data_IF_465433393918
#
_entry.id   IF_465433393918
#
_cell.length_a   1.000
_cell.length_b   1.000
_cell.length_c   1.000
_cell.angle_alpha   90.00
_cell.angle_beta   90.00
_cell.angle_gamma   90.00
#
_symmetry.space_group_name_H-M   'P 1'
#
loop_
_entity.id
_entity.type
_entity.pdbx_description
1 polymer ?
#
# COMPACT_ATOMS: atom_id res chain seq x y z
N UNK A 1 41.59 -9.49 -50.48
CA UNK A 1 41.19 -10.60 -49.07
C UNK A 1 40.91 -9.79 -47.90
N UNK A 2 39.65 -10.27 -47.20
CA UNK A 2 39.60 -10.01 -46.27
C UNK A 2 40.23 -10.75 -44.83
N UNK A 3 40.71 -9.77 -43.73
CA UNK A 3 40.84 -10.21 -42.56
C UNK A 3 41.78 -9.57 -41.78
N UNK A 4 41.68 -9.18 -40.51
CA UNK A 4 40.54 -9.00 -39.60
C UNK A 4 40.44 -8.27 -38.22
N UNK A 5 39.52 -7.58 -37.47
CA UNK A 5 39.81 -6.48 -36.44
C UNK A 5 40.07 -7.16 -35.23
N UNK A 6 40.33 -5.88 -34.26
CA UNK A 6 40.11 -5.33 -33.22
C UNK A 6 39.90 -6.56 -31.80
N UNK A 7 40.90 -6.38 -30.96
CA UNK A 7 41.16 -6.95 -29.95
C UNK A 7 41.62 -6.03 -28.51
N UNK A 8 41.34 -4.92 -28.49
CA UNK A 8 42.02 -4.04 -27.39
C UNK A 8 40.90 -2.88 -26.83
N UNK A 9 40.00 -2.66 -27.48
CA UNK A 9 38.57 -1.79 -27.25
C UNK A 9 37.63 -2.18 -26.31
N UNK A 10 37.89 -3.37 -25.97
CA UNK A 10 36.69 -4.30 -25.08
C UNK A 10 36.86 -4.80 -23.68
N UNK A 11 38.24 -4.49 -22.95
CA UNK A 11 38.37 -4.65 -21.78
C UNK A 11 38.09 -3.48 -20.57
N UNK A 12 38.44 -2.83 -20.87
CA UNK A 12 37.99 -1.42 -20.65
C UNK A 12 36.82 -0.66 -20.29
N UNK A 13 35.82 -1.39 -20.96
CA UNK A 13 34.70 -0.85 -20.93
C UNK A 13 33.59 -1.84 -19.84
N UNK A 14 34.20 -3.09 -19.51
CA UNK A 14 33.54 -4.17 -19.25
C UNK A 14 34.09 -4.01 -17.25
N UNK A 15 35.28 -3.56 -17.07
CA UNK A 15 35.73 -3.13 -15.50
C UNK A 15 34.94 -1.65 -15.05
N UNK A 16 34.43 -0.59 -16.22
CA UNK A 16 33.94 0.44 -15.20
C UNK A 16 32.35 -0.12 -15.59
N UNK A 17 31.76 -1.08 -15.55
CA UNK A 17 30.52 -1.69 -15.61
C UNK A 17 30.37 -2.56 -14.49
N UNK A 18 30.93 -2.92 -14.06
CA UNK A 18 31.36 -3.98 -12.46
C UNK A 18 31.16 -3.38 -11.46
N UNK A 19 31.20 -1.64 -11.57
CA UNK A 19 30.82 -1.20 -9.65
C UNK A 19 29.64 -0.62 -9.69
N UNK A 20 28.73 -0.34 -10.66
CA UNK A 20 27.23 0.06 -10.49
C UNK A 20 26.05 -0.78 -10.16
N UNK A 21 26.59 -1.95 -9.29
CA UNK A 21 25.54 -3.18 -8.79
C UNK A 21 25.56 -2.69 -7.17
N UNK A 22 25.71 -1.95 -6.67
CA UNK A 22 25.75 -1.69 -5.03
C UNK A 22 24.22 -2.33 -5.06
N UNK A 23 23.55 -3.01 -4.57
CA UNK A 23 22.17 -4.00 -4.36
C UNK A 23 21.86 -2.41 -3.57
N UNK A 24 20.74 -1.96 -3.96
CA UNK A 24 20.07 -0.99 -3.37
C UNK A 24 19.29 -2.09 -2.21
N UNK A 25 19.72 -2.20 -0.92
CA UNK A 25 19.03 -3.20 0.09
C UNK A 25 18.30 -2.29 0.73
N UNK A 26 17.61 -1.84 -0.19
CA UNK A 26 15.82 -0.75 0.63
C UNK A 26 14.56 -2.39 0.10
N UNK A 27 15.37 -3.26 0.98
CA UNK A 27 14.33 -4.09 1.67
C UNK A 27 14.19 -3.73 3.08
N UNK A 28 13.51 -2.02 2.97
CA UNK A 28 12.99 -2.18 3.87
C UNK A 28 11.41 -3.26 3.96
N UNK A 29 11.83 -4.55 4.52
CA UNK A 29 10.88 -5.28 5.00
C UNK A 29 10.09 -4.73 5.66
N UNK A 30 8.40 -4.86 5.53
CA UNK A 30 7.33 -4.46 6.06
C UNK A 30 7.11 -5.21 7.36
N UNK A 31 7.53 -4.70 8.30
CA UNK A 31 7.47 -5.07 9.64
C UNK A 31 6.12 -5.39 9.83
N UNK A 32 6.07 -6.62 11.33
CA UNK A 32 4.92 -6.40 11.68
C UNK A 32 4.24 -5.41 12.73
N UNK A 33 4.80 -4.39 12.80
CA UNK A 33 4.44 -3.29 13.25
C UNK A 33 3.45 -2.36 11.58
N UNK A 34 3.94 -2.30 10.47
CA UNK A 34 3.77 -1.88 9.12
C UNK A 34 2.08 -2.53 8.79
N UNK A 35 2.47 -4.16 9.22
CA UNK A 35 1.00 -5.50 8.87
C UNK A 35 0.31 -4.17 9.70
N UNK A 36 0.04 -3.92 11.13
CA UNK A 36 -0.77 -3.49 11.82
C UNK A 36 -1.18 -2.62 11.41
N UNK A 37 -0.80 -1.45 11.42
CA UNK A 37 -1.40 -0.31 10.39
C UNK A 37 -2.05 -0.30 9.14
N UNK A 38 -1.19 -0.96 8.41
CA UNK A 38 -2.02 -1.37 6.99
C UNK A 38 -3.06 -1.97 7.05
N UNK A 39 -3.48 -2.82 7.65
CA UNK A 39 -4.71 -3.92 8.51
C UNK A 39 -5.88 -2.84 9.34
N UNK A 40 -5.32 -1.59 9.87
CA UNK A 40 -6.40 -1.07 10.11
C UNK A 40 -6.88 0.35 9.42
N UNK A 41 -6.04 0.65 8.52
CA UNK A 41 -5.54 1.43 7.49
C UNK A 41 -7.37 1.14 6.50
N UNK A 42 -7.27 -0.23 6.28
CA UNK A 42 -8.30 -0.59 5.20
C UNK A 42 -9.37 -1.47 5.82
N UNK A 43 -9.56 -0.38 7.08
CA UNK A 43 -10.57 -0.76 7.82
C UNK A 43 -11.39 1.00 7.48
N UNK A 44 -13.11 0.72 7.33
CA UNK A 44 -13.82 1.89 6.93
C UNK A 44 -13.33 3.09 8.98
N UNK A 45 -13.43 2.51 9.72
CA UNK A 45 -13.59 3.04 10.97
C UNK A 45 -12.12 3.48 11.51
N UNK A 46 -11.33 2.64 10.94
CA UNK A 46 -9.77 2.47 11.34
C UNK A 46 -9.60 1.97 12.80
N UNK A 47 -10.42 1.05 13.17
CA UNK A 47 -10.73 0.55 14.79
C UNK A 47 -10.52 -0.98 14.60
N UNK A 48 -10.04 -1.58 15.19
CA UNK A 48 -10.02 -3.45 15.33
C UNK A 48 -9.66 -3.56 16.58
N UNK A 49 -10.46 -4.98 17.00
CA UNK A 49 -9.93 -5.57 17.75
C UNK A 49 -8.18 -6.80 18.08
N UNK A 50 -7.65 -7.31 18.80
CA UNK A 50 -6.46 -7.62 18.74
C UNK A 50 -7.10 -9.03 18.26
N UNK A 51 -7.85 -9.96 18.56
CA UNK A 51 -8.36 -11.33 17.74
C UNK A 51 -8.85 -10.86 16.09
N UNK A 52 -9.24 -9.85 16.15
CA UNK A 52 -9.85 -9.80 14.26
C UNK A 52 -7.94 -8.97 13.72
N UNK A 53 -7.14 -8.53 14.36
CA UNK A 53 -6.05 -8.56 14.03
C UNK A 53 -5.29 -9.51 13.65
N UNK A 54 -5.26 -10.73 14.56
CA UNK A 54 -4.76 -11.71 14.56
C UNK A 54 -4.65 -12.28 13.36
N UNK A 55 -6.43 -12.53 13.47
CA UNK A 55 -6.65 -13.03 11.94
C UNK A 55 -6.19 -12.55 10.59
N UNK A 56 -6.56 -11.33 10.97
CA UNK A 56 -6.28 -10.69 9.46
C UNK A 56 -4.38 -10.60 9.34
N UNK A 57 -3.70 -9.89 10.36
CA UNK A 57 -2.28 -10.09 10.08
C UNK A 57 -1.19 -11.02 10.10
N UNK A 58 -2.11 -12.47 10.47
CA UNK A 58 -1.62 -13.34 11.36
C UNK A 58 -0.76 -13.44 11.87
N UNK A 59 0.09 -12.61 12.60
CA UNK A 59 0.93 -12.23 13.87
C UNK A 59 0.51 -13.50 14.69
N UNK A 60 1.05 -13.75 15.10
CA UNK A 60 1.24 -15.25 16.21
C UNK A 60 2.31 -15.39 17.01
N UNK A 61 2.65 -15.11 18.36
CA UNK A 61 1.17 -15.96 18.99
C UNK A 61 0.22 -14.60 19.70
N UNK A 62 -0.61 -14.34 19.90
CA UNK A 62 -2.02 -13.07 20.43
C UNK A 62 -1.02 -11.75 21.15
N UNK A 63 -0.03 -12.58 21.76
CA UNK A 63 0.74 -11.93 23.05
C UNK A 63 1.93 -10.87 22.33
N UNK A 64 2.39 -11.46 21.44
CA UNK A 64 3.33 -10.34 20.56
C UNK A 64 2.31 -9.53 19.57
N UNK A 65 1.06 -9.83 18.80
CA UNK A 65 0.05 -8.20 18.38
C UNK A 65 -0.13 -7.21 19.57
N UNK A 66 -0.64 -7.77 21.03
CA UNK A 66 -0.45 -7.32 22.17
C UNK A 66 0.23 -6.11 22.50
N UNK A 67 1.51 -6.98 22.20
CA UNK A 67 3.00 -5.93 22.50
C UNK A 67 2.88 -5.27 21.76
N UNK A 68 3.13 -5.34 20.32
CA UNK A 68 3.04 -4.21 19.48
C UNK A 68 2.15 -3.30 19.25
N UNK A 69 0.74 -3.89 19.73
CA UNK A 69 -0.31 -2.33 19.93
C UNK A 69 0.23 -1.65 20.80
N UNK A 70 0.67 -2.24 21.70
CA UNK A 70 1.21 -1.24 23.40
C UNK A 70 2.34 -0.51 22.74
N UNK A 71 3.15 -1.00 22.00
CA UNK A 71 4.76 -0.03 21.21
C UNK A 71 4.13 1.04 20.74
N UNK A 72 3.16 0.52 19.80
CA UNK A 72 2.42 2.01 18.48
C UNK A 72 1.74 2.75 19.28
N UNK A 73 0.77 2.28 20.65
CA UNK A 73 0.26 3.40 21.14
C UNK A 73 0.93 4.36 22.04
N UNK A 74 2.33 3.61 22.81
CA UNK A 74 3.00 4.28 23.65
C UNK A 74 3.88 5.51 22.40
N UNK A 75 4.09 5.30 21.28
CA UNK A 75 4.46 6.22 19.99
C UNK A 75 3.72 7.17 19.87
N UNK A 76 2.08 6.41 20.06
CA UNK A 76 1.09 7.63 19.62
C UNK A 76 0.11 7.48 18.39
N UNK A 77 0.72 6.30 17.48
CA UNK A 77 -0.10 5.82 16.47
C UNK A 77 -0.98 5.78 16.65
N UNK A 78 -1.24 4.84 17.53
CA UNK A 78 -2.81 4.40 18.10
C UNK A 78 -3.37 4.54 19.31
N UNK A 79 -4.88 4.54 19.48
CA UNK A 79 -5.49 4.88 20.90
C UNK A 79 -5.96 3.35 20.91
N UNK A 80 -5.57 3.09 22.13
CA UNK A 80 -6.96 1.53 23.37
C UNK A 80 -8.02 2.36 23.65
N UNK A 81 -9.13 1.64 22.96
CA UNK A 81 -10.16 1.95 23.61
C UNK A 81 -10.93 0.61 23.73
N UNK A 82 -11.94 0.71 24.87
CA UNK A 82 -13.51 -0.63 24.95
C UNK A 82 -14.19 0.10 24.03
N UNK A 83 -14.48 -0.68 22.93
CA UNK A 83 -15.51 -0.08 21.90
C UNK A 83 -16.09 -1.79 21.04
N UNK A 84 -17.31 -1.57 20.29
CA UNK A 84 -17.41 -2.69 19.40
C UNK A 84 -16.73 -2.89 18.32
N UNK A 85 -16.50 -4.09 17.73
CA UNK A 85 -15.58 -4.13 16.31
C UNK A 85 -16.21 -4.18 15.58
N UNK A 86 -15.72 -3.16 14.34
CA UNK A 86 -16.90 -3.33 13.27
C UNK A 86 -16.17 -4.59 12.34
N UNK A 87 -15.08 -5.68 12.50
CA UNK A 87 -15.25 -6.83 12.45
C UNK A 87 -15.66 -7.93 12.97
N UNK A 88 -16.10 -7.66 13.83
CA UNK A 88 -16.91 -9.00 14.91
C UNK A 88 -17.90 -8.53 15.11
N UNK A 89 -18.76 -9.07 16.59
CA UNK A 89 -20.19 -8.68 17.37
C UNK A 89 -19.41 -8.54 18.70
N UNK A 90 -18.19 -8.60 19.13
CA UNK A 90 -18.12 -8.45 20.34
C UNK A 90 -17.59 -7.10 20.63
N UNK A 91 -17.63 -6.53 22.08
CA UNK A 91 -17.18 -5.56 22.65
C UNK A 91 -15.96 -5.42 23.07
N UNK A 92 -14.36 -4.93 22.78
CA UNK A 92 -13.78 -5.63 22.75
C UNK A 92 -12.38 -4.24 23.08
N UNK A 93 -11.48 -4.57 23.18
CA UNK A 93 -10.19 -3.64 23.11
C UNK A 93 -9.75 -2.89 22.13
N UNK A 94 -10.57 -2.29 21.42
CA UNK A 94 -10.00 -1.74 19.76
C UNK A 94 -8.65 -0.95 20.00
N UNK A 95 -7.86 -1.46 19.07
CA UNK A 95 -7.12 -0.48 18.42
C UNK A 95 -7.51 0.58 17.41
N UNK A 96 -7.55 1.52 17.70
CA UNK A 96 -8.12 2.76 16.70
C UNK A 96 -6.98 3.35 16.24
N UNK A 97 -6.45 3.30 14.78
CA UNK A 97 -5.41 4.45 14.52
C UNK A 97 -5.86 5.96 15.18
N UNK A 98 -4.20 6.87 15.33
CA UNK A 98 -4.95 8.03 15.83
C UNK A 98 -5.05 8.84 14.39
N UNK A 99 -6.09 9.72 14.45
CA UNK A 99 -5.76 10.44 13.66
C UNK A 99 -4.77 11.33 13.45
N UNK A 100 -3.64 11.29 12.34
CA UNK A 100 -2.76 11.99 11.99
C UNK A 100 -3.45 13.48 12.53
N UNK A 101 -2.76 14.36 13.10
CA UNK A 101 -3.21 15.48 13.48
C UNK A 101 -3.34 15.96 12.50
N UNK A 102 -4.98 16.29 12.11
CA UNK A 102 -5.42 17.45 10.71
C UNK A 102 -4.56 18.53 10.68
N UNK A 103 -3.89 18.50 9.96
CA UNK A 103 -2.44 19.73 9.83
C UNK A 103 -3.39 20.55 9.83
N UNK A 104 -3.41 21.21 10.81
CA UNK A 104 -4.33 22.65 10.74
C UNK A 104 -3.84 23.56 9.81
N UNK A 105 -4.76 23.86 8.59
CA UNK A 105 -4.71 24.18 7.07
C UNK A 105 -3.41 25.24 7.04
N UNK A 106 -2.46 24.81 6.57
CA UNK A 106 -1.72 26.16 5.72
C UNK A 106 -2.24 26.10 4.62
N UNK A 107 -3.46 27.40 4.73
CA UNK A 107 -3.66 27.83 3.51
C UNK A 107 -2.82 28.47 2.85
N UNK A 108 -1.86 28.37 2.05
CA UNK A 108 -1.23 29.10 0.93
C UNK A 108 -1.84 28.75 0.02
N UNK A 109 -2.92 29.32 -0.69
CA UNK A 109 -3.60 28.46 -1.91
C UNK A 109 -2.94 29.05 -3.03
N UNK A 110 -2.34 27.77 -3.93
CA UNK A 110 -2.98 27.51 -4.72
C UNK A 110 -3.35 25.76 -5.31
N UNK A 111 -4.70 26.45 -6.08
CA UNK A 111 -5.68 25.49 -6.23
C UNK A 111 -5.28 24.60 -7.07
N UNK A 112 -4.81 23.33 -6.72
CA UNK A 112 -5.15 22.13 -7.13
C UNK A 112 -5.92 21.72 -7.76
N UNK A 113 -6.40 21.58 -8.97
CA UNK A 113 -8.07 21.04 -9.21
C UNK A 113 -8.16 20.16 -8.73
N UNK A 114 -9.72 19.82 -8.29
CA UNK A 114 -10.56 18.78 -7.42
C UNK A 114 -9.95 17.73 -8.25
N UNK A 115 -9.64 17.32 -8.95
CA UNK A 115 -9.56 16.83 -9.71
C UNK A 115 -8.37 14.88 -9.71
N UNK A 116 -7.56 15.72 -8.52
CA UNK A 116 -6.23 14.67 -8.30
C UNK A 116 -6.47 14.20 -7.13
N UNK A 117 -6.82 12.81 -6.92
CA UNK A 117 -6.63 11.84 -6.23
C UNK A 117 -5.23 11.88 -5.21
N UNK A 118 -5.80 11.88 -4.03
CA UNK A 118 -4.15 11.75 -3.37
C UNK A 118 -4.00 10.66 -3.11
N UNK A 119 -2.14 10.33 -2.92
CA UNK A 119 -1.71 9.01 -2.99
C UNK A 119 -1.65 8.14 -1.87
N UNK A 120 -2.59 8.66 -0.77
CA UNK A 120 -3.07 7.72 0.09
C UNK A 120 -4.09 7.47 -0.01
N UNK A 121 -5.17 8.50 -1.08
CA UNK A 121 -6.37 7.53 -1.74
C UNK A 121 -6.31 6.76 -2.76
N UNK A 122 -5.55 7.05 -3.53
CA UNK A 122 -4.79 5.88 -4.31
C UNK A 122 -4.77 4.63 -3.86
N UNK A 123 -3.61 4.46 -3.28
CA UNK A 123 -3.01 3.09 -2.17
C UNK A 123 -4.24 2.66 -1.63
N UNK A 124 -5.45 3.44 -0.49
CA UNK A 124 -6.56 3.01 -0.13
C UNK A 124 -7.59 2.34 -1.28
N UNK A 125 -7.86 2.79 -2.23
CA UNK A 125 -8.43 2.53 -3.37
C UNK A 125 -8.07 0.98 -4.15
N UNK A 126 -6.65 1.09 -4.00
CA UNK A 126 -5.93 -0.14 -4.50
C UNK A 126 -5.97 -1.45 -3.94
N UNK A 127 -5.62 -0.84 -2.19
CA UNK A 127 -6.08 -2.40 -1.50
C UNK A 127 -7.35 -2.87 -1.38
N UNK A 128 -8.21 -1.50 -1.47
CA UNK A 128 -9.58 -2.43 -1.62
C UNK A 128 -10.14 -3.04 -2.55
N UNK A 129 -9.05 -2.93 -4.12
CA UNK A 129 -9.57 -3.51 -5.58
C UNK A 129 -9.08 -4.58 -5.38
N UNK A 130 -7.84 -4.58 -4.83
CA UNK A 130 -7.01 -6.10 -5.09
C UNK A 130 -7.91 -7.33 -4.54
N UNK A 131 -8.20 -6.68 -2.73
CA UNK A 131 -9.02 -7.54 -2.45
C UNK A 131 -10.33 -7.96 -2.48
N UNK A 132 -10.76 -6.98 -3.46
CA UNK A 132 -12.32 -7.24 -4.47
C UNK A 132 -12.17 -8.57 -5.44
N UNK A 133 -11.10 -8.25 -6.47
CA UNK A 133 -10.12 -9.32 -6.74
C UNK A 133 -9.98 -10.90 -6.13
N UNK A 134 -9.46 -10.65 -5.54
CA UNK A 134 -8.85 -11.35 -4.57
C UNK A 134 -9.99 -12.18 -3.75
N UNK A 135 -11.36 -11.93 -3.19
CA UNK A 135 -12.44 -12.52 -2.74
C UNK A 135 -13.17 -12.94 -4.01
N UNK A 136 -13.58 -12.39 -5.07
CA UNK A 136 -13.69 -12.96 -6.52
C UNK A 136 -13.29 -13.90 -6.81
N UNK A 137 -12.17 -14.25 -7.04
CA UNK A 137 -11.42 -15.14 -7.59
C UNK A 137 -10.60 -16.57 -7.36
N UNK A 138 -9.99 -15.97 -6.03
CA UNK A 138 -9.30 -16.89 -4.72
C UNK A 138 -9.68 -17.05 -3.81
N UNK A 139 -11.37 -16.71 -2.93
CA UNK A 139 -11.67 -17.15 -2.20
C UNK A 139 -11.26 -16.58 -0.61
N UNK A 140 -11.45 -16.76 0.37
CA UNK A 140 -11.79 -15.82 2.17
C UNK A 140 -10.35 -15.64 2.35
N UNK A 141 -9.52 -16.49 2.29
CA UNK A 141 -7.92 -16.51 3.08
C UNK A 141 -7.48 -15.01 2.34
N UNK A 142 -7.53 -14.26 2.73
CA UNK A 142 -7.28 -12.85 1.66
C UNK A 142 -5.63 -12.25 2.39
N UNK A 143 -4.77 -12.03 1.74
CA UNK A 143 -3.44 -11.82 2.20
C UNK A 143 -3.17 -10.78 3.12
N UNK A 144 -2.01 -11.01 4.02
CA UNK A 144 -1.99 -10.18 5.63
C UNK A 144 -1.69 -8.43 4.69
N UNK A 145 -0.60 -8.23 3.88
CA UNK A 145 -0.84 -7.05 3.06
C UNK A 145 -1.19 -6.79 1.57
N UNK A 146 -0.75 -5.11 1.36
CA UNK A 146 -1.09 -5.47 0.18
C UNK A 146 0.08 -5.74 -1.22
N UNK A 147 1.23 -6.06 -0.70
CA UNK A 147 2.63 -6.36 -0.90
C UNK A 147 1.92 -7.57 -1.47
N UNK A 148 1.65 -8.66 -0.35
CA UNK A 148 1.35 -9.93 -1.07
C UNK A 148 0.19 -9.94 -2.09
N UNK A 149 -0.77 -9.12 -1.45
CA UNK A 149 -2.17 -9.24 -2.40
C UNK A 149 -2.05 -9.25 -3.79
N UNK A 150 -1.12 -8.05 -4.30
CA UNK A 150 -0.44 -7.89 -5.54
C UNK A 150 0.73 -8.84 -5.99
N UNK A 151 1.35 -9.47 -5.51
CA UNK A 151 2.49 -10.31 -6.05
C UNK A 151 1.15 -11.00 -6.35
N UNK A 152 0.64 -11.68 -5.37
CA UNK A 152 -0.40 -13.59 -5.36
C UNK A 152 -1.00 -13.10 -6.63
N UNK A 153 -1.88 -11.73 -7.03
CA UNK A 153 -3.12 -11.58 -7.91
C UNK A 153 -2.11 -11.78 -9.12
N UNK A 154 -0.72 -11.38 -9.40
CA UNK A 154 0.14 -11.09 -10.17
C UNK A 154 0.24 -12.65 -11.00
N UNK A 155 0.64 -13.71 -9.54
CA UNK A 155 1.28 -14.43 -10.25
C UNK A 155 0.23 -15.78 -10.26
N UNK A 156 -1.08 -15.38 -9.96
CA UNK A 156 -2.12 -16.34 -10.62
C UNK A 156 -2.76 -15.40 -11.69
N UNK A 157 -2.14 -14.52 -12.36
CA UNK A 157 -2.36 -14.22 -14.17
C UNK A 157 -3.80 -13.30 -13.94
N UNK A 158 -4.45 -12.79 -12.53
CA UNK A 158 -5.21 -12.13 -12.54
C UNK A 158 -5.35 -10.70 -12.69
N UNK A 159 -4.11 -9.98 -12.43
CA UNK A 159 -3.32 -8.66 -12.48
C UNK A 159 -2.26 -8.93 -13.50
N UNK A 160 -1.99 -8.23 -14.30
CA UNK A 160 -1.12 -8.25 -15.59
C UNK A 160 0.37 -7.72 -15.05
N UNK A 161 1.62 -7.85 -15.20
CA UNK A 161 2.85 -7.71 -14.22
C UNK A 161 3.01 -6.11 -14.16
N UNK A 162 2.49 -5.22 -15.73
CA UNK A 162 2.96 -4.14 -15.75
C UNK A 162 1.99 -3.45 -14.62
N UNK A 163 0.53 -3.68 -14.85
CA UNK A 163 -0.16 -3.04 -13.54
C UNK A 163 0.14 -3.52 -12.08
N UNK A 164 0.81 -4.59 -11.96
CA UNK A 164 1.30 -4.84 -10.84
C UNK A 164 2.28 -4.03 -10.09
N UNK A 165 3.38 -3.48 -11.25
CA UNK A 165 4.18 -3.21 -10.90
C UNK A 165 3.69 -1.40 -10.67
N UNK A 166 2.58 -0.55 -11.42
CA UNK A 166 2.17 -0.01 -10.89
C UNK A 166 1.68 0.06 -9.62
N UNK A 167 0.83 -0.84 -9.36
CA UNK A 167 0.06 -0.67 -7.96
C UNK A 167 1.41 -0.45 -6.94
N UNK A 168 2.62 -1.64 -7.13
CA UNK A 168 3.74 -1.51 -6.46
C UNK A 168 4.22 0.06 -6.19
N UNK A 169 4.75 0.78 -7.31
CA UNK A 169 4.87 2.38 -7.51
C UNK A 169 3.96 3.39 -6.91
N UNK A 170 2.38 2.59 -6.50
CA UNK A 170 1.77 3.77 -5.13
C UNK A 170 1.84 3.27 -3.90
N UNK A 171 2.27 2.66 -3.84
CA UNK A 171 1.96 1.39 -2.18
C UNK A 171 3.99 1.81 -1.98
N UNK A 172 5.08 2.45 -2.36
CA UNK A 172 6.32 2.41 -2.37
C UNK A 172 5.76 4.17 -1.99
N UNK A 173 5.27 4.74 -2.88
CA UNK A 173 5.16 6.34 -2.65
C UNK A 173 4.60 6.49 -1.32
N UNK A 174 3.55 6.08 -1.25
CA UNK A 174 2.62 6.21 -0.02
C UNK A 174 3.32 5.82 0.93
N UNK A 175 4.27 4.48 1.32
CA UNK A 175 5.16 4.68 2.13
C UNK A 175 6.27 5.41 2.66
N UNK A 176 6.80 6.21 1.71
CA UNK A 176 7.62 7.22 2.13
C UNK A 176 7.17 8.53 3.22
N UNK A 177 5.73 8.91 2.01
CA UNK A 177 5.12 10.14 2.35
C UNK A 177 4.83 9.38 4.07
N UNK A 178 4.59 8.40 4.13
CA UNK A 178 3.72 8.06 6.17
C UNK A 178 4.16 7.73 6.56
N UNK A 179 5.76 6.56 6.73
CA UNK A 179 6.59 6.87 7.25
C UNK A 179 7.74 7.09 7.36
N UNK A 180 8.32 7.48 6.45
CA UNK A 180 9.75 8.24 5.97
C UNK A 180 9.35 10.43 6.02
N UNK A 181 8.30 10.52 5.92
CA UNK A 181 7.94 11.72 5.73
C UNK A 181 8.23 12.42 5.23
N UNK A 182 8.67 12.21 3.98
CA UNK A 182 8.78 12.39 2.88
C UNK A 182 7.62 13.09 1.94
N UNK A 183 8.21 15.06 1.90
CA UNK A 183 7.25 15.91 0.79
C UNK A 183 7.45 15.62 -0.38
N UNK A 184 6.09 15.30 -1.12
CA UNK A 184 6.49 15.27 -2.72
C UNK A 184 6.93 16.14 -3.68
N UNK A 185 7.49 16.30 -4.20
CA UNK A 185 7.35 17.76 -5.23
C UNK A 185 6.45 16.91 -6.14
N UNK A 186 7.02 17.84 -7.58
CA UNK A 186 6.10 17.80 -8.75
C UNK A 186 6.58 16.41 -9.64
N UNK A 187 7.43 15.88 -9.58
CA UNK A 187 7.87 14.43 -10.50
C UNK A 187 7.69 13.58 -9.69
N UNK A 188 7.58 13.76 -8.18
CA UNK A 188 6.76 11.93 -7.85
C UNK A 188 5.10 12.40 -7.73
N UNK A 189 4.42 13.58 -7.97
CA UNK A 189 3.29 13.99 -8.23
C UNK A 189 2.63 13.19 -9.21
N UNK A 190 3.83 13.52 -10.46
CA UNK A 190 3.55 13.20 -11.54
C UNK A 190 3.53 11.57 -12.12
N UNK A 191 4.69 10.63 -11.22
CA UNK A 191 4.86 9.37 -10.98
C UNK A 191 3.62 9.20 -10.52
N UNK A 192 2.90 9.24 -9.58
CA UNK A 192 2.09 8.73 -8.62
C UNK A 192 0.83 8.79 -9.67
N UNK A 193 0.57 9.76 -10.38
CA UNK A 193 -0.80 10.10 -11.16
C UNK A 193 -0.71 9.08 -12.38
N UNK A 194 0.62 9.06 -13.40
CA UNK A 194 1.09 8.03 -14.45
C UNK A 194 0.33 6.40 -14.15
N UNK A 195 1.23 6.45 -12.99
CA UNK A 195 0.78 4.85 -12.61
C UNK A 195 -0.30 4.51 -11.83
N UNK A 196 -1.39 5.26 -11.58
CA UNK A 196 -2.83 5.55 -11.09
C UNK A 196 -3.62 5.45 -12.35
N UNK A 197 -3.33 6.16 -13.51
CA UNK A 197 -4.09 5.87 -14.48
C UNK A 197 -3.95 4.92 -15.21
N UNK A 198 -2.90 4.01 -15.02
CA UNK A 198 -2.31 2.58 -15.80
C UNK A 198 -3.40 1.74 -15.37
N UNK A 199 -3.47 1.84 -14.18
CA UNK A 199 -3.85 0.56 -13.49
C UNK A 199 -5.56 1.39 -13.55
N UNK A 200 -5.87 2.55 -13.34
CA UNK A 200 -7.61 2.69 -14.08
C UNK A 200 -8.06 2.35 -15.16
N UNK A 201 -7.06 2.49 -15.98
CA UNK A 201 -7.14 2.00 -17.40
C UNK A 201 -7.39 1.06 -17.67
N UNK A 202 -6.66 0.20 -17.33
CA UNK A 202 -6.55 -1.61 -16.95
C UNK A 202 -7.41 -2.08 -16.26
N UNK A 203 -7.52 -1.81 -15.29
CA UNK A 203 -9.36 -1.84 -14.19
C UNK A 203 -10.79 -2.01 -14.98
N UNK A 204 -11.07 -0.14 -14.97
CA UNK A 204 -12.17 -0.34 -16.25
C UNK A 204 -12.53 -1.11 -17.58
N UNK A 205 -11.40 -1.61 -17.81
CA UNK A 205 -11.03 -2.48 -19.15
C UNK A 205 -11.63 -4.05 -18.90
N UNK A 206 -10.69 -4.33 -18.23
CA UNK A 206 -10.94 -6.17 -17.40
C UNK A 206 -11.82 -5.84 -16.23
N UNK A 207 -12.09 -5.04 -15.43
CA UNK A 207 -12.86 -5.55 -14.22
C UNK A 207 -13.76 -4.27 -13.95
N UNK A 208 -14.28 -3.59 -14.76
CA UNK A 208 -15.39 -2.45 -14.73
C UNK A 208 -16.45 -2.84 -13.50
N UNK A 209 -16.50 -3.27 -13.82
CA UNK A 209 -17.59 -3.30 -12.57
C UNK A 209 -17.49 -3.43 -11.19
N UNK A 210 -16.57 -4.24 -10.76
CA UNK A 210 -15.51 -4.41 -9.47
C UNK A 210 -14.68 -3.32 -9.39
N UNK A 211 -14.21 -2.71 -10.05
CA UNK A 211 -13.62 -1.40 -10.42
C UNK A 211 -14.54 -0.15 -9.74
N UNK A 212 -15.72 -0.20 -9.90
CA UNK A 212 -16.96 0.78 -9.80
C UNK A 212 -17.07 0.89 -8.39
N UNK A 213 -18.02 -0.47 -7.94
CA UNK A 213 -18.19 -1.28 -6.86
C UNK A 213 -16.94 -0.40 -5.44
N UNK A 214 -15.55 -0.65 -5.96
CA UNK A 214 -14.87 -0.25 -4.87
C UNK A 214 -14.75 1.40 -4.78
N UNK A 215 -15.32 2.45 -5.90
CA UNK A 215 -15.48 3.89 -5.72
C UNK A 215 -16.57 3.74 -4.51
N UNK A 216 -17.67 3.39 -4.78
CA UNK A 216 -18.73 3.62 -3.50
C UNK A 216 -19.00 2.93 -2.57
N UNK A 217 -18.08 2.64 -2.48
CA UNK A 217 -17.51 2.28 -0.74
C UNK A 217 -17.05 3.00 -0.06
N UNK A 218 -16.32 3.95 -1.00
CA UNK A 218 -15.82 5.71 -0.53
C UNK A 218 -16.61 6.49 -0.26
N UNK A 219 -18.19 6.06 -0.50
CA UNK A 219 -19.16 7.34 -0.63
C UNK A 219 -19.74 7.26 0.78
N UNK A 220 -19.89 6.27 1.36
CA UNK A 220 -21.00 5.58 2.42
C UNK A 220 -20.33 6.40 3.83
N UNK A 221 -20.21 7.96 3.94
CA UNK A 221 -20.55 8.19 5.27
C UNK A 221 -21.83 8.18 5.18
N UNK A 222 -22.02 7.27 6.46
CA UNK A 222 -23.80 6.80 6.90
C UNK A 222 -24.29 8.22 7.80
N UNK A 223 -24.95 8.98 7.49
CA UNK A 223 -25.90 10.07 8.13
C UNK A 223 -25.81 9.68 9.84
#
# INVERSE_FOLDING_TARGET
MVQSTSAAGDVALRDLLMHAAQPLDDTHGMTESDLVVQCLEAISDRRCCDDCLVKKTRIRPRSQLSRLCRELADQGKLTRKRGKCPLGDHTKMLNTLAAQPARAARRTAKSAPADTLGIEDAWRYIDRFCRAIWVKHLGNDTPSSLAEAITALRDEELVPPHEANMMHTIRSLRNMVVHEDVNFGEHENAIARAAWEIIRAWAERRERNLWSATSTMCGRRAA
#
